data_IF_833981226736
#
_entry.id   IF_833981226736
#
_cell.length_a   1.000
_cell.length_b   1.000
_cell.length_c   1.000
_cell.angle_alpha   90.00
_cell.angle_beta   90.00
_cell.angle_gamma   90.00
#
_symmetry.space_group_name_H-M   'P 1'
#
loop_
_entity.id
_entity.type
_entity.pdbx_description
1 polymer ?
#
# COMPACT_ATOMS: atom_id res chain seq x y z
N UNK A 1 -1.08 1.20 -43.72
CA UNK A 1 -1.53 1.53 -42.71
C UNK A 1 -1.63 0.11 -42.27
N UNK A 2 -0.93 -0.36 -41.00
CA UNK A 2 -0.94 -1.87 -40.45
C UNK A 2 -1.34 -1.50 -39.28
N UNK A 3 -2.43 -1.47 -38.85
CA UNK A 3 -2.63 -2.02 -37.19
C UNK A 3 -2.26 -3.17 -36.74
N UNK A 4 -2.00 -3.09 -35.43
CA UNK A 4 -1.41 -3.72 -34.62
C UNK A 4 -2.61 -4.31 -33.84
N UNK A 5 -2.99 -6.14 -33.84
CA UNK A 5 -4.35 -6.19 -33.19
C UNK A 5 -3.36 -6.41 -31.91
N UNK A 6 -3.83 -5.97 -30.53
CA UNK A 6 -3.47 -5.57 -29.24
C UNK A 6 -4.18 -7.80 -29.00
N UNK A 7 -3.33 -8.02 -27.78
CA UNK A 7 -3.83 -9.63 -27.42
C UNK A 7 -5.09 -9.22 -26.78
N UNK A 8 -6.11 -9.49 -26.70
CA UNK A 8 -7.15 -9.60 -26.22
C UNK A 8 -7.69 -10.81 -25.18
N UNK A 9 -7.23 -11.18 -23.99
CA UNK A 9 -7.41 -12.39 -23.04
C UNK A 9 -8.71 -12.05 -22.31
N UNK A 10 -9.46 -12.59 -22.96
CA UNK A 10 -10.83 -12.40 -22.64
C UNK A 10 -10.96 -14.11 -21.80
N UNK A 11 -11.56 -13.93 -20.38
CA UNK A 11 -11.76 -15.05 -19.51
C UNK A 11 -10.94 -15.61 -18.30
N UNK A 12 -10.88 -14.94 -17.11
CA UNK A 12 -11.01 -15.40 -16.05
C UNK A 12 -9.32 -16.46 -15.79
N UNK A 13 -8.52 -15.42 -16.22
CA UNK A 13 -7.07 -15.78 -16.10
C UNK A 13 -6.34 -14.76 -15.13
N UNK A 14 -5.75 -15.00 -13.71
CA UNK A 14 -4.88 -14.00 -13.28
C UNK A 14 -3.31 -14.25 -13.71
N UNK A 15 -2.87 -13.33 -14.33
CA UNK A 15 -1.85 -12.76 -15.24
C UNK A 15 -0.70 -12.26 -13.99
N UNK A 16 0.09 -13.31 -13.63
CA UNK A 16 1.23 -13.37 -12.33
C UNK A 16 2.45 -13.27 -13.41
N UNK A 17 2.75 -11.80 -14.30
CA UNK A 17 3.78 -11.75 -14.89
C UNK A 17 3.82 -9.98 -15.33
N UNK A 18 5.17 -9.25 -15.14
CA UNK A 18 5.17 -7.80 -15.49
C UNK A 18 5.15 -7.91 -16.77
N UNK A 19 4.23 -6.81 -17.35
CA UNK A 19 4.01 -6.52 -18.47
C UNK A 19 5.29 -5.48 -18.97
N UNK A 20 6.21 -6.08 -19.71
CA UNK A 20 7.43 -5.34 -20.52
C UNK A 20 6.95 -5.10 -21.47
N UNK A 21 6.63 -3.89 -22.09
CA UNK A 21 6.67 -3.04 -23.05
C UNK A 21 7.81 -2.51 -23.56
N UNK A 22 8.60 -3.47 -24.14
CA UNK A 22 9.42 -2.61 -24.69
C UNK A 22 9.44 -1.70 -26.62
N UNK A 23 9.59 -0.42 -26.47
CA UNK A 23 9.56 0.33 -27.58
C UNK A 23 9.87 1.76 -27.39
N UNK A 24 10.21 2.48 -28.29
CA UNK A 24 10.08 4.02 -27.57
C UNK A 24 8.62 4.72 -28.10
N UNK A 25 7.97 4.83 -27.51
CA UNK A 25 6.55 5.15 -27.11
C UNK A 25 5.14 4.27 -27.49
N UNK A 26 5.95 3.31 -26.67
CA UNK A 26 4.25 1.79 -26.15
C UNK A 26 4.10 2.65 -24.99
N UNK A 27 2.33 2.69 -24.99
CA UNK A 27 2.19 3.38 -23.86
C UNK A 27 0.95 1.97 -23.52
N UNK A 28 1.41 0.95 -22.38
CA UNK A 28 0.50 0.13 -21.83
C UNK A 28 -0.51 0.52 -20.83
N UNK A 29 -1.71 0.70 -21.15
CA UNK A 29 -2.80 1.31 -19.99
C UNK A 29 -3.42 -0.11 -19.82
N UNK A 30 -2.66 -0.29 -18.34
CA UNK A 30 -3.16 -1.77 -17.96
C UNK A 30 -4.79 -0.50 -16.20
N UNK A 31 -5.79 -1.17 -16.85
CA UNK A 31 -7.11 -0.60 -16.48
C UNK A 31 -7.58 -1.81 -15.24
N UNK A 32 -6.60 -2.14 -14.60
CA UNK A 32 -7.11 -2.83 -13.19
C UNK A 32 -8.34 -2.20 -12.70
N UNK A 33 -9.35 -2.96 -12.64
CA UNK A 33 -10.15 -2.76 -11.35
C UNK A 33 -9.96 -3.73 -9.88
N UNK A 34 -8.90 -3.39 -9.11
CA UNK A 34 -8.73 -3.93 -7.75
C UNK A 34 -6.82 -4.16 -7.57
N UNK A 35 -6.90 -2.98 -6.34
CA UNK A 35 -5.71 -2.95 -5.73
C UNK A 35 -4.12 -3.25 -6.30
N UNK A 36 -3.79 -2.57 -7.02
CA UNK A 36 -2.58 -2.49 -7.49
C UNK A 36 -2.51 -0.82 -7.93
N UNK A 37 -2.05 0.30 -7.29
CA UNK A 37 -1.42 1.65 -7.71
C UNK A 37 -0.28 1.86 -7.26
N UNK A 38 0.65 1.07 -7.91
CA UNK A 38 2.28 2.59 -7.23
C UNK A 38 2.00 3.57 -8.69
N UNK A 39 0.91 4.39 -8.28
CA UNK A 39 0.67 5.21 -9.44
C UNK A 39 1.39 6.16 -9.14
N UNK A 40 2.97 6.35 -10.75
CA UNK A 40 4.08 7.32 -10.30
C UNK A 40 3.25 8.28 -9.54
N UNK A 41 3.25 9.47 -8.56
CA UNK A 41 3.25 10.66 -8.28
C UNK A 41 2.03 11.11 -7.32
N UNK A 42 0.85 10.21 -7.51
CA UNK A 42 -0.17 10.23 -6.51
C UNK A 42 0.31 10.41 -5.11
N UNK A 43 -0.28 11.32 -4.61
CA UNK A 43 -0.04 11.57 -2.99
C UNK A 43 -1.51 10.75 -2.44
N UNK A 44 -1.27 9.74 -1.99
CA UNK A 44 -2.10 9.04 -0.95
C UNK A 44 -3.06 9.57 -0.26
N UNK A 45 -4.37 9.44 -0.19
CA UNK A 45 -5.42 10.16 0.60
C UNK A 45 -5.38 9.70 1.77
N UNK A 46 -5.98 10.50 3.31
CA UNK A 46 -6.16 10.35 4.20
C UNK A 46 -7.09 8.58 4.24
N UNK A 47 -8.18 8.40 3.38
CA UNK A 47 -8.71 7.63 3.33
C UNK A 47 -8.16 6.01 3.04
N UNK A 48 -6.98 6.03 1.99
CA UNK A 48 -5.95 5.48 1.52
C UNK A 48 -5.14 4.70 2.69
N UNK A 49 -4.49 5.94 3.09
CA UNK A 49 -3.99 5.37 4.52
C UNK A 49 -4.56 4.49 5.62
N UNK A 50 -5.98 5.16 5.66
CA UNK A 50 -7.08 4.73 6.80
C UNK A 50 -6.99 2.76 6.26
N UNK A 51 -7.25 2.48 4.83
CA UNK A 51 -7.17 1.55 4.61
C UNK A 51 -5.86 0.42 4.96
N UNK A 52 -5.12 0.59 4.61
CA UNK A 52 -3.51 0.46 4.96
C UNK A 52 -3.62 -0.09 6.24
N UNK A 53 -4.00 0.77 6.74
CA UNK A 53 -3.51 0.55 8.53
C UNK A 53 -4.62 -0.59 8.77
N UNK A 54 -6.29 -0.40 8.29
CA UNK A 54 -6.83 -1.36 9.24
C UNK A 54 -6.23 -2.84 8.58
N UNK A 55 -6.04 -2.53 7.25
CA UNK A 55 -5.11 -3.86 6.55
C UNK A 55 -3.99 -5.00 7.76
N UNK A 56 -3.21 -3.46 8.25
CA UNK A 56 -1.58 -3.81 8.93
C UNK A 56 -2.74 -4.23 10.38
N UNK A 57 -4.00 -3.90 11.11
CA UNK A 57 -4.57 -4.49 12.28
C UNK A 57 -4.99 -6.07 11.97
N UNK A 58 -5.63 -6.04 10.72
CA UNK A 58 -6.02 -7.41 10.29
C UNK A 58 -4.88 -8.76 10.06
N UNK A 59 -3.86 -8.09 9.70
CA UNK A 59 -2.50 -8.95 9.36
C UNK A 59 -1.88 -9.39 11.15
N UNK A 60 -1.96 -8.48 11.84
CA UNK A 60 -1.01 -8.50 13.15
C UNK A 60 -1.81 -9.36 13.99
N UNK A 61 -3.74 -8.84 13.70
CA UNK A 61 -4.24 -10.24 14.65
C UNK A 61 -4.12 -11.78 13.82
N UNK A 62 -3.93 -12.02 12.73
CA UNK A 62 -3.26 -13.25 12.24
C UNK A 62 -2.05 -13.53 12.18
N UNK A 63 -1.12 -13.03 13.19
CA UNK A 63 0.13 -13.38 13.18
C UNK A 63 0.48 -13.75 14.79
N UNK A 64 1.59 -14.32 14.47
CA UNK A 64 2.24 -14.60 15.74
C UNK A 64 3.03 -13.71 16.54
N UNK A 65 3.01 -12.53 16.33
CA UNK A 65 3.59 -11.27 16.34
C UNK A 65 3.96 -11.02 18.10
N UNK A 66 5.01 -10.94 18.87
CA UNK A 66 5.33 -10.97 20.22
C UNK A 66 4.77 -9.40 20.58
N UNK A 67 4.58 -8.84 19.93
CA UNK A 67 3.99 -7.55 20.64
C UNK A 67 3.22 -6.98 19.29
N UNK A 68 1.96 -7.86 18.70
CA UNK A 68 0.84 -7.74 17.95
C UNK A 68 -0.06 -6.55 18.89
N UNK A 69 0.14 -7.05 20.16
CA UNK A 69 -1.31 -6.03 20.79
C UNK A 69 -1.12 -4.35 20.80
N UNK A 70 0.04 -4.13 21.20
CA UNK A 70 0.65 -3.42 21.10
C UNK A 70 0.65 -2.19 19.80
N UNK A 71 1.38 -3.23 18.63
CA UNK A 71 1.09 -2.86 17.33
C UNK A 71 -0.30 -2.43 16.79
N UNK A 72 -1.56 -3.37 17.29
CA UNK A 72 -2.27 -2.96 16.91
C UNK A 72 -3.07 -1.56 17.76
N UNK A 73 -2.97 -1.57 18.79
CA UNK A 73 -3.03 -0.53 19.70
C UNK A 73 -2.19 1.24 19.14
N UNK A 74 -1.40 1.02 18.58
CA UNK A 74 -0.73 2.41 17.85
C UNK A 74 -0.72 2.36 16.62
N UNK A 75 -1.26 0.63 15.98
CA UNK A 75 -2.06 1.37 14.71
C UNK A 75 -3.44 2.22 14.75
N UNK A 76 -4.19 1.88 15.76
CA UNK A 76 -5.24 2.00 15.94
C UNK A 76 -5.70 3.84 16.48
N UNK A 77 -4.27 3.96 17.52
CA UNK A 77 -4.35 5.59 17.65
C UNK A 77 -3.45 6.17 16.96
N UNK A 78 -2.71 5.68 15.52
CA UNK A 78 -2.61 6.13 14.34
C UNK A 78 -3.70 6.59 13.24
N UNK A 79 -4.66 5.59 13.24
CA UNK A 79 -5.98 5.81 12.53
C UNK A 79 -6.66 6.79 13.17
N UNK A 80 -7.05 6.98 14.47
CA UNK A 80 -7.47 7.65 15.40
C UNK A 80 -6.99 9.52 15.02
N UNK A 81 -5.68 9.40 14.69
CA UNK A 81 -4.88 10.72 14.72
C UNK A 81 -5.07 11.46 12.83
N UNK A 82 -5.37 10.12 12.16
CA UNK A 82 -5.48 10.51 10.68
C UNK A 82 -7.19 11.31 10.38
N UNK A 83 -8.09 10.75 11.47
CA UNK A 83 -8.94 11.16 11.36
C UNK A 83 -9.24 12.15 11.93
N UNK A 84 -8.43 13.00 12.60
CA UNK A 84 -8.54 14.00 13.41
C UNK A 84 -8.77 15.25 12.67
N UNK A 85 -9.76 17.02 12.88
CA UNK A 85 -9.45 18.05 12.09
C UNK A 85 -8.47 18.64 11.93
N UNK A 86 -7.20 17.76 12.57
CA UNK A 86 -5.92 18.61 12.21
C UNK A 86 -5.06 17.51 12.81
N UNK A 87 -4.67 16.51 11.40
CA UNK A 87 -3.73 15.43 11.82
C UNK A 87 -2.51 16.23 12.25
N UNK A 88 -1.95 15.52 13.19
CA UNK A 88 -0.70 16.12 13.41
C UNK A 88 0.61 14.95 12.93
N UNK A 89 1.00 15.62 11.67
CA UNK A 89 1.52 14.69 10.88
C UNK A 89 2.88 14.16 11.29
N UNK A 90 3.51 14.86 12.07
CA UNK A 90 4.61 14.74 12.75
C UNK A 90 4.45 13.30 14.01
N UNK A 91 3.55 13.09 14.24
CA UNK A 91 3.12 11.62 15.09
C UNK A 91 3.04 10.53 14.20
N UNK A 92 2.48 10.82 13.06
CA UNK A 92 1.85 9.59 11.85
C UNK A 92 3.44 9.06 11.60
N UNK A 93 4.31 10.39 11.20
CA UNK A 93 5.88 9.86 10.41
C UNK A 93 6.40 9.18 11.20
N UNK A 94 6.20 9.73 12.83
CA UNK A 94 7.16 9.20 13.76
C UNK A 94 6.56 7.12 14.31
N UNK A 95 5.51 7.37 13.84
CA UNK A 95 4.22 5.99 14.04
C UNK A 95 5.45 4.76 12.54
N UNK A 96 5.18 5.63 11.46
CA UNK A 96 5.59 5.01 10.09
C UNK A 96 7.18 4.37 10.54
N UNK A 97 7.64 5.00 11.14
CA UNK A 97 9.16 4.90 11.09
C UNK A 97 9.41 3.71 12.22
N UNK A 98 8.62 3.78 13.22
CA UNK A 98 8.43 2.87 14.72
C UNK A 98 8.39 1.61 13.69
N UNK A 99 7.28 1.92 13.19
CA UNK A 99 6.56 0.30 12.67
C UNK A 99 7.63 -0.63 11.82
N UNK A 100 8.19 0.69 11.05
CA UNK A 100 8.87 -0.33 10.16
C UNK A 100 10.24 -1.41 10.87
N UNK A 101 10.49 -0.34 12.13
CA UNK A 101 11.54 -1.25 13.28
C UNK A 101 11.27 -2.35 13.61
N UNK A 102 9.85 -2.38 14.28
CA UNK A 102 8.68 -3.38 14.66
C UNK A 102 8.55 -4.65 14.06
N UNK A 103 8.42 -4.75 12.84
CA UNK A 103 7.94 -5.41 11.94
C UNK A 103 8.86 -6.32 11.24
N UNK A 104 10.05 -5.82 11.48
CA UNK A 104 11.25 -6.15 11.09
C UNK A 104 11.88 -7.79 11.03
N UNK A 105 11.33 -8.55 10.05
CA UNK A 105 11.52 -9.51 10.37
C UNK A 105 9.95 -10.51 10.28
N UNK A 106 8.97 -9.93 9.50
CA UNK A 106 8.17 -10.71 9.22
C UNK A 106 7.55 -10.14 7.76
N UNK A 107 7.64 -10.96 6.22
CA UNK A 107 7.90 -9.86 5.32
C UNK A 107 7.08 -9.72 5.09
N UNK A 108 5.62 -10.30 5.29
CA UNK A 108 4.48 -9.40 4.66
C UNK A 108 4.00 -8.04 5.52
N UNK A 109 4.18 -8.30 6.53
CA UNK A 109 4.15 -7.00 8.01
C UNK A 109 5.05 -5.87 7.41
N UNK A 110 6.34 -6.36 6.85
CA UNK A 110 7.23 -5.32 6.38
C UNK A 110 7.08 -4.82 5.34
N UNK A 111 6.42 -5.64 4.11
CA UNK A 111 5.72 -4.94 2.78
C UNK A 111 4.75 -3.81 3.16
N UNK A 112 4.09 -4.18 3.98
CA UNK A 112 2.97 -3.15 3.96
C UNK A 112 3.35 -2.29 4.97
N UNK A 113 4.30 -2.09 6.03
CA UNK A 113 4.95 -1.06 6.87
C UNK A 113 5.46 -0.08 5.98
N UNK A 114 6.14 -0.22 5.13
CA UNK A 114 7.01 0.52 4.09
C UNK A 114 5.74 0.85 2.89
N UNK A 115 4.84 0.46 2.70
CA UNK A 115 3.41 1.12 1.46
C UNK A 115 3.05 2.42 2.85
N UNK A 116 2.89 1.74 3.63
CA UNK A 116 2.09 2.71 5.06
C UNK A 116 3.41 4.09 5.11
N UNK A 117 4.23 3.79 5.14
CA UNK A 117 5.48 5.37 5.16
C UNK A 117 5.49 5.69 4.38
N UNK A 118 6.07 5.35 2.93
CA UNK A 118 5.92 6.12 1.92
C UNK A 118 4.47 7.15 1.75
N UNK A 119 3.36 6.38 1.87
CA UNK A 119 1.73 7.49 1.92
C UNK A 119 1.93 8.41 2.60
N UNK A 120 2.26 7.99 4.25
CA UNK A 120 2.48 9.53 5.31
C UNK A 120 3.80 10.22 5.00
N UNK A 121 4.55 9.97 4.59
CA UNK A 121 5.64 10.86 3.98
C UNK A 121 5.07 11.62 2.64
N UNK A 122 4.08 11.36 1.81
CA UNK A 122 3.65 12.34 0.90
C UNK A 122 2.57 12.81 1.60
N UNK A 123 1.91 13.40 2.50
CA UNK A 123 1.10 13.62 3.18
C UNK A 123 1.45 14.87 3.36
#
# INVERSE_FOLDING_TARGET
MQGNNGIIATGGSNVVGNAVASGRNAKAEVRDSGLTQSDGGRQPSPQEIGDLLSRLIDELGRSDHPERADLIEATEDAREELAAEEPRKGKLRLFARTLMGAVSGVTGLASLAVTIEEAIHGL
#
